data_IF_718223348606
#
_entry.id   IF_718223348606
#
_cell.length_a   1.000
_cell.length_b   1.000
_cell.length_c   1.000
_cell.angle_alpha   90.00
_cell.angle_beta   90.00
_cell.angle_gamma   90.00
#
_symmetry.space_group_name_H-M   'P 1'
#
loop_
_entity.id
_entity.type
_entity.pdbx_description
1 polymer ?
#
# COMPACT_ATOMS: atom_id res chain seq x y z
N UNK A 1 -39.86 4.57 29.11
CA UNK A 1 -38.71 4.56 29.45
C UNK A 1 -37.64 4.02 28.13
N UNK A 2 -37.36 5.53 27.19
CA UNK A 2 -36.90 5.14 25.80
C UNK A 2 -36.67 6.77 25.71
N UNK A 3 -35.68 7.18 25.97
CA UNK A 3 -34.87 8.48 25.81
C UNK A 3 -33.14 8.23 25.86
N UNK A 4 -32.67 7.65 26.88
CA UNK A 4 -31.33 7.53 27.44
C UNK A 4 -30.73 6.87 25.70
N UNK A 5 -30.96 6.35 25.03
CA UNK A 5 -30.30 5.68 23.72
C UNK A 5 -30.42 6.32 22.76
N UNK A 6 -31.30 7.49 22.86
CA UNK A 6 -31.34 8.30 21.77
C UNK A 6 -30.24 9.31 21.93
N UNK A 7 -29.90 9.82 23.17
CA UNK A 7 -29.03 10.56 23.61
C UNK A 7 -27.76 10.40 23.88
N UNK A 8 -27.36 8.96 24.01
CA UNK A 8 -26.33 8.76 24.18
C UNK A 8 -25.44 8.47 22.26
N UNK A 9 -26.24 7.99 21.69
CA UNK A 9 -26.00 8.21 19.62
C UNK A 9 -25.97 9.79 19.28
N UNK A 10 -26.32 10.90 20.12
CA UNK A 10 -26.32 12.35 19.98
C UNK A 10 -24.82 12.70 20.27
N UNK A 11 -24.54 12.51 21.48
CA UNK A 11 -23.04 12.31 22.12
C UNK A 11 -21.62 11.87 21.54
N UNK A 12 -21.78 10.88 20.40
CA UNK A 12 -20.46 11.01 20.08
C UNK A 12 -19.96 11.64 18.58
N UNK A 13 -19.57 13.06 19.05
CA UNK A 13 -19.24 13.73 18.40
C UNK A 13 -18.25 13.18 17.29
N UNK A 14 -17.47 13.94 15.71
CA UNK A 14 -16.82 13.10 15.17
C UNK A 14 -15.59 12.72 16.16
N UNK A 15 -14.78 13.86 16.85
CA UNK A 15 -14.12 13.67 17.64
C UNK A 15 -14.00 13.10 18.40
N UNK A 16 -14.79 11.91 19.32
CA UNK A 16 -14.91 11.31 19.93
C UNK A 16 -14.70 9.78 19.47
N UNK A 17 -15.42 9.82 17.98
CA UNK A 17 -14.79 8.69 17.17
C UNK A 17 -13.41 8.37 16.50
N UNK A 18 -12.94 9.46 16.55
CA UNK A 18 -11.81 10.09 15.85
C UNK A 18 -10.91 9.82 17.18
N UNK A 19 -11.12 10.04 18.30
CA UNK A 19 -10.05 9.69 19.24
C UNK A 19 -10.52 8.40 19.72
N UNK A 20 -11.13 8.09 19.63
CA UNK A 20 -11.30 5.95 19.58
C UNK A 20 -10.63 5.16 19.19
N UNK A 21 -11.02 5.95 17.69
CA UNK A 21 -9.54 4.76 16.80
C UNK A 21 -8.45 5.07 16.99
N UNK A 22 -8.29 6.38 17.15
CA UNK A 22 -6.78 6.49 17.50
C UNK A 22 -6.18 5.95 18.37
N UNK A 23 -6.95 5.87 19.90
CA UNK A 23 -6.69 4.89 20.93
C UNK A 23 -6.73 3.52 20.60
N UNK A 24 -7.71 2.82 19.84
CA UNK A 24 -7.79 1.57 19.51
C UNK A 24 -6.25 1.08 18.57
N UNK A 25 -6.20 1.79 17.79
CA UNK A 25 -4.75 1.56 17.16
C UNK A 25 -3.87 1.95 17.98
N UNK A 26 -3.53 2.65 19.08
CA UNK A 26 -2.47 3.07 20.24
C UNK A 26 -2.31 1.38 20.98
N UNK A 27 -2.76 1.02 21.36
CA UNK A 27 -3.08 -0.23 22.35
C UNK A 27 -3.03 -1.76 21.92
N UNK A 28 -3.79 -1.77 20.81
CA UNK A 28 -4.29 -3.54 20.29
C UNK A 28 -4.42 -3.57 19.23
N UNK A 29 -4.19 -2.90 17.75
CA UNK A 29 -4.47 -3.43 16.65
C UNK A 29 -3.02 -2.99 15.38
N UNK A 30 -2.08 -2.27 16.20
CA UNK A 30 -1.01 -1.86 15.70
C UNK A 30 -0.06 -3.37 15.07
N UNK A 31 -0.21 -4.45 15.94
CA UNK A 31 0.48 -5.55 15.66
C UNK A 31 -0.71 -6.68 14.24
N UNK A 32 -1.66 -5.95 14.22
CA UNK A 32 -2.32 -7.02 12.58
C UNK A 32 -2.35 -5.55 11.49
N UNK A 33 -1.36 -4.74 11.60
CA UNK A 33 -1.40 -3.63 10.33
C UNK A 33 -0.60 -4.76 9.50
N UNK A 34 -0.33 -4.67 8.18
CA UNK A 34 0.34 -5.80 6.97
C UNK A 34 1.77 -4.61 7.23
N UNK A 35 3.11 -5.76 6.95
CA UNK A 35 4.41 -5.35 7.37
C UNK A 35 4.94 -4.91 6.24
N UNK A 36 5.47 -4.08 5.79
CA UNK A 36 6.75 -3.84 5.07
C UNK A 36 8.05 -3.63 5.16
N UNK A 37 9.35 -4.52 4.67
CA UNK A 37 10.30 -4.25 5.19
C UNK A 37 11.69 -3.40 4.24
N UNK A 38 10.71 -2.78 3.10
CA UNK A 38 11.99 -2.36 2.26
C UNK A 38 12.45 -3.70 1.09
N UNK A 39 12.29 -4.70 1.37
CA UNK A 39 12.95 -5.41 0.55
C UNK A 39 12.48 -5.73 -0.65
N UNK A 40 14.09 -6.44 -1.72
CA UNK A 40 13.74 -6.63 -3.04
C UNK A 40 12.62 -7.55 -3.14
N UNK A 41 11.98 -7.29 -4.57
CA UNK A 41 10.61 -8.25 -4.15
C UNK A 41 9.33 -8.26 -3.52
N UNK A 42 9.18 -7.49 -2.03
CA UNK A 42 7.98 -7.13 -1.97
C UNK A 42 7.52 -5.90 -2.99
N UNK A 43 6.09 -5.76 -2.63
CA UNK A 43 5.16 -5.18 -3.58
C UNK A 43 5.07 -3.82 -2.91
N UNK A 44 5.20 -2.73 -2.83
CA UNK A 44 4.86 -1.14 -2.37
C UNK A 44 3.36 -1.22 -2.55
N UNK A 45 2.79 -1.08 -3.43
CA UNK A 45 1.55 -1.37 -3.70
C UNK A 45 0.19 -1.74 -3.33
N UNK A 46 1.00 -3.29 -2.99
CA UNK A 46 0.14 -3.79 -2.26
C UNK A 46 -0.03 -3.78 -1.25
N UNK A 47 0.95 -3.29 -0.53
CA UNK A 47 0.89 -2.40 0.82
C UNK A 47 0.46 -1.65 0.93
N UNK A 48 0.36 -0.22 0.48
CA UNK A 48 -0.81 0.70 0.35
C UNK A 48 -1.73 0.14 0.45
N UNK A 49 -2.51 -1.02 -0.63
CA UNK A 49 -3.84 -1.00 -0.78
C UNK A 49 -4.40 -2.17 0.60
N UNK A 50 -3.42 -2.76 0.90
CA UNK A 50 -3.85 -3.42 2.18
C UNK A 50 -4.10 -2.67 3.40
N UNK A 51 -3.34 -1.90 3.72
CA UNK A 51 -3.15 -0.54 4.51
C UNK A 51 -4.23 0.23 4.55
N UNK A 52 -5.06 0.54 3.38
CA UNK A 52 -5.68 1.74 2.95
C UNK A 52 -7.28 0.62 3.44
N UNK A 53 -7.50 -0.47 3.68
CA UNK A 53 -8.74 -1.42 3.76
C UNK A 53 -9.14 -1.46 5.08
N UNK A 54 -8.60 -0.86 5.88
CA UNK A 54 -8.85 -0.66 7.81
C UNK A 54 -9.12 0.64 8.29
N UNK A 55 -8.31 1.99 7.49
CA UNK A 55 -8.36 2.92 8.18
C UNK A 55 -9.00 3.90 7.28
N UNK A 56 -10.37 4.80 8.01
CA UNK A 56 -11.13 5.39 7.15
C UNK A 56 -10.32 6.93 7.09
N UNK A 57 -9.76 7.80 7.93
CA UNK A 57 -9.26 8.95 7.72
C UNK A 57 -7.62 9.27 7.34
N UNK A 58 -7.21 10.21 6.69
CA UNK A 58 -5.93 10.34 6.28
C UNK A 58 -5.12 10.95 6.94
N UNK A 59 -5.29 11.77 8.57
CA UNK A 59 -5.13 11.93 9.40
C UNK A 59 -4.45 10.45 10.42
N UNK A 60 -4.94 9.69 10.73
CA UNK A 60 -5.15 8.61 11.26
C UNK A 60 -4.19 7.83 10.26
N UNK A 61 -4.22 7.67 8.95
CA UNK A 61 -3.42 6.98 7.82
C UNK A 61 -1.87 7.42 8.04
N UNK A 62 -1.83 8.71 8.36
CA UNK A 62 -0.23 9.53 8.02
C UNK A 62 0.57 8.74 9.46
N UNK A 63 -0.22 8.96 10.45
CA UNK A 63 0.03 8.34 11.72
C UNK A 63 0.37 6.96 12.43
N UNK A 64 -0.55 6.26 11.91
CA UNK A 64 -0.27 4.55 12.01
C UNK A 64 0.39 4.48 10.36
N UNK A 65 0.47 4.66 9.65
CA UNK A 65 1.61 4.14 8.64
C UNK A 65 3.15 4.05 9.13
N UNK A 66 4.10 4.58 9.92
CA UNK A 66 4.85 4.24 10.53
C UNK A 66 4.68 3.06 11.27
N UNK A 67 4.05 2.64 11.72
CA UNK A 67 3.60 1.62 12.20
C UNK A 67 3.52 0.40 11.74
N UNK A 68 3.17 0.20 10.43
CA UNK A 68 2.81 -0.36 9.25
C UNK A 68 4.91 -1.18 8.76
N UNK A 69 5.45 -0.14 8.74
CA UNK A 69 7.00 -0.32 8.36
C UNK A 69 7.62 -1.39 9.60
N UNK A 70 8.59 -1.62 8.62
CA UNK A 70 10.23 -2.56 9.28
C UNK A 70 11.13 -2.24 8.48
N UNK A 71 12.44 -2.82 9.28
CA UNK A 71 13.71 -2.87 8.64
C UNK A 71 13.75 -1.70 8.02
N UNK A 72 14.29 -1.53 6.66
CA UNK A 72 15.17 -0.28 5.56
C UNK A 72 13.63 0.48 5.60
N UNK A 73 12.48 0.21 5.36
CA UNK A 73 11.04 0.78 4.92
C UNK A 73 11.60 1.86 5.94
N UNK A 74 10.96 1.45 7.22
CA UNK A 74 10.94 1.95 8.46
C UNK A 74 12.32 2.96 8.72
N UNK A 75 13.69 2.40 8.97
CA UNK A 75 14.67 3.35 8.70
C UNK A 75 14.68 4.47 7.73
N UNK A 76 14.08 4.33 6.93
CA UNK A 76 13.85 5.51 5.73
C UNK A 76 12.90 6.36 5.64
N UNK A 77 11.92 6.29 6.69
CA UNK A 77 11.00 6.66 7.40
C UNK A 77 11.40 8.16 8.04
N UNK A 78 12.33 7.85 9.20
CA UNK A 78 12.97 8.46 10.17
C UNK A 78 13.59 9.16 9.95
N UNK A 79 14.50 9.08 8.97
CA UNK A 79 15.32 9.90 8.12
C UNK A 79 14.58 10.79 7.67
N UNK A 80 13.39 11.13 7.39
CA UNK A 80 12.71 12.27 6.60
C UNK A 80 11.43 13.14 7.39
N UNK A 81 11.52 12.54 8.44
CA UNK A 81 10.21 13.53 8.91
C UNK A 81 9.48 14.42 8.87
N UNK A 82 9.86 15.80 7.71
CA UNK A 82 9.50 16.94 7.55
C UNK A 82 8.94 16.77 5.81
N UNK A 83 9.11 15.35 5.46
CA UNK A 83 8.48 15.36 4.05
C UNK A 83 7.10 14.89 3.73
N UNK A 84 6.26 14.98 4.92
CA UNK A 84 4.65 14.57 4.53
C UNK A 84 3.86 15.67 5.32
N UNK A 85 2.84 16.41 4.37
CA UNK A 85 2.48 17.23 4.77
C UNK A 85 0.68 16.72 4.21
N UNK A 86 0.48 15.57 4.04
CA UNK A 86 -0.85 14.49 3.44
C UNK A 86 -0.29 13.40 3.29
N UNK A 87 -1.64 12.52 3.42
CA UNK A 87 -1.33 11.20 3.41
C UNK A 87 -0.79 10.58 1.64
N UNK A 88 -1.82 12.03 0.85
CA UNK A 88 -1.01 11.83 -0.65
C UNK A 88 0.54 11.83 -0.99
N UNK A 89 1.03 12.78 -0.26
CA UNK A 89 2.87 13.53 -0.51
C UNK A 89 3.56 11.99 0.37
N UNK A 90 3.22 11.31 1.51
CA UNK A 90 3.17 10.15 2.00
C UNK A 90 3.49 8.56 1.20
N UNK A 91 2.40 8.50 0.26
CA UNK A 91 2.15 7.67 -0.77
C UNK A 91 2.59 7.49 -1.75
N UNK A 92 2.82 9.10 -2.28
CA UNK A 92 3.86 9.28 -3.54
C UNK A 92 5.30 9.10 -3.15
N UNK A 93 5.56 9.87 -2.14
CA UNK A 93 7.05 9.72 -1.58
C UNK A 93 7.74 8.03 -1.14
N UNK A 94 7.06 7.54 -0.53
CA UNK A 94 7.43 5.70 -0.39
C UNK A 94 7.55 5.43 -1.62
N UNK A 95 5.98 5.23 -2.51
CA UNK A 95 6.52 5.09 -3.66
C UNK A 95 7.37 5.07 -4.69
N UNK A 96 7.73 6.59 -4.66
CA UNK A 96 8.81 6.85 -5.44
C UNK A 96 10.19 6.41 -5.04
N UNK A 97 10.56 5.78 -3.63
CA UNK A 97 11.50 5.46 -3.11
C UNK A 97 11.58 3.47 -3.48
N UNK A 98 10.36 3.56 -3.10
CA UNK A 98 10.31 1.72 -3.51
C UNK A 98 10.24 1.34 -4.53
N UNK A 99 9.44 1.80 -5.13
CA UNK A 99 8.99 1.55 -6.21
C UNK A 99 9.21 2.91 -7.21
N UNK A 100 10.42 2.93 -7.94
CA UNK A 100 10.88 3.96 -8.76
C UNK A 100 10.30 3.93 -10.00
N UNK A 101 10.08 4.90 -11.27
CA UNK A 101 9.49 4.84 -12.59
C UNK A 101 10.45 4.02 -13.16
N UNK A 102 11.62 3.89 -12.78
CA UNK A 102 13.04 3.24 -13.29
C UNK A 102 12.20 1.26 -13.71
N UNK A 103 11.40 1.16 -12.36
CA UNK A 103 11.62 -0.31 -12.37
C UNK A 103 10.20 -0.33 -12.90
N UNK A 104 8.80 0.17 -13.31
CA UNK A 104 7.91 0.62 -14.15
C UNK A 104 8.34 0.40 -15.34
N UNK A 105 9.42 1.07 -15.76
CA UNK A 105 10.28 1.19 -17.34
C UNK A 105 10.66 -0.15 -17.30
N UNK A 106 11.35 -1.03 -16.37
CA UNK A 106 11.66 -2.43 -17.11
C UNK A 106 10.74 -3.41 -17.05
N UNK A 107 9.84 -3.10 -15.94
CA UNK A 107 8.86 -4.44 -16.13
C UNK A 107 8.34 -4.03 -17.64
N UNK A 108 7.90 -2.90 -18.23
CA UNK A 108 6.80 -2.55 -18.90
C UNK A 108 7.81 -2.97 -20.33
N UNK A 109 9.54 -2.68 -20.41
CA UNK A 109 10.42 -3.26 -21.49
C UNK A 109 10.47 -4.89 -21.61
N UNK A 110 10.30 -5.51 -20.40
CA UNK A 110 10.40 -7.19 -19.85
C UNK A 110 8.93 -7.40 -20.42
N UNK A 111 7.59 -7.32 -20.31
CA UNK A 111 6.45 -7.59 -20.61
C UNK A 111 5.98 -7.25 -22.38
N UNK A 112 7.00 -6.35 -22.92
CA UNK A 112 6.69 -6.20 -23.88
C UNK A 112 7.58 -6.87 -24.97
N UNK A 113 8.97 -7.61 -24.71
CA UNK A 113 9.41 -8.44 -24.89
C UNK A 113 9.62 -9.70 -24.74
N UNK A 114 8.90 -10.29 -23.87
CA UNK A 114 8.47 -11.56 -23.53
C UNK A 114 8.50 -12.12 -24.61
N UNK A 115 8.83 -13.65 -24.26
CA UNK A 115 8.53 -14.60 -25.77
C UNK A 115 8.67 -15.57 -24.76
N UNK A 116 7.80 -16.87 -25.42
CA UNK A 116 7.83 -18.35 -24.93
C UNK A 116 9.79 -19.17 -25.59
N UNK A 117 9.94 -19.42 -24.89
CA UNK A 117 11.66 -20.25 -24.45
C UNK A 117 11.36 -21.47 -25.18
N UNK A 118 12.28 -21.60 -26.60
CA UNK A 118 12.63 -22.77 -27.06
C UNK A 118 12.50 -24.16 -26.31
N UNK A 119 11.51 -25.18 -25.92
CA UNK A 119 11.19 -25.82 -24.96
C UNK A 119 10.15 -25.97 -23.70
N UNK A 120 9.56 -24.47 -23.57
CA UNK A 120 9.21 -24.14 -22.50
C UNK A 120 7.65 -24.61 -22.91
N UNK A 121 6.80 -24.94 -21.93
CA UNK A 121 5.34 -25.60 -21.99
C UNK A 121 4.51 -23.94 -22.07
N UNK A 122 3.32 -23.61 -22.49
CA UNK A 122 2.52 -22.90 -22.30
C UNK A 122 2.01 -22.60 -20.87
N UNK A 123 1.89 -22.95 -20.23
CA UNK A 123 1.66 -23.13 -18.36
C UNK A 123 3.08 -22.31 -18.16
N UNK A 124 4.14 -22.77 -18.37
CA UNK A 124 5.10 -21.73 -17.52
C UNK A 124 5.56 -20.64 -18.52
N UNK A 125 5.19 -20.48 -19.10
CA UNK A 125 5.19 -19.13 -20.15
C UNK A 125 4.13 -17.90 -19.45
N UNK A 126 2.80 -18.82 -19.41
CA UNK A 126 1.96 -18.14 -18.39
C UNK A 126 2.10 -18.07 -17.22
N UNK A 127 2.67 -18.63 -16.46
CA UNK A 127 3.17 -18.51 -15.37
C UNK A 127 3.95 -17.00 -15.03
N UNK A 128 5.04 -17.09 -15.77
CA UNK A 128 5.96 -15.47 -15.84
C UNK A 128 5.16 -14.72 -16.41
N UNK A 129 4.47 -14.75 -17.28
CA UNK A 129 3.87 -13.37 -17.93
C UNK A 129 2.83 -12.75 -16.66
N UNK A 130 2.26 -13.85 -16.07
CA UNK A 130 1.30 -13.58 -15.15
C UNK A 130 2.09 -12.43 -14.11
N UNK A 131 3.04 -13.24 -13.99
CA UNK A 131 4.03 -13.04 -12.77
C UNK A 131 4.86 -11.14 -12.76
N UNK A 132 4.91 -11.40 -14.02
CA UNK A 132 5.68 -9.84 -14.59
C UNK A 132 4.22 -8.74 -14.84
N UNK A 133 3.23 -9.16 -15.27
CA UNK A 133 2.04 -7.99 -15.41
C UNK A 133 1.51 -7.84 -13.77
N UNK A 134 1.46 -8.83 -12.80
CA UNK A 134 0.78 -8.65 -11.60
C UNK A 134 2.20 -7.49 -11.10
N UNK A 135 3.34 -7.73 -11.09
CA UNK A 135 4.16 -6.65 -10.55
C UNK A 135 4.20 -5.15 -10.76
N UNK A 136 3.74 -5.21 -11.54
CA UNK A 136 3.08 -3.36 -12.36
C UNK A 136 1.49 -3.11 -12.12
N UNK A 137 0.73 -3.08 -10.98
CA UNK A 137 -0.14 -2.34 -10.96
C UNK A 137 -0.79 -1.13 -11.87
N UNK A 138 0.21 -0.17 -11.79
CA UNK A 138 -0.11 0.50 -12.73
C UNK A 138 0.61 1.12 -13.84
N UNK A 139 0.21 -0.71 -14.98
CA UNK A 139 1.35 -0.61 -16.22
C UNK A 139 0.76 0.43 -17.16
N UNK A 140 -0.39 0.67 -17.11
CA UNK A 140 -0.50 1.38 -18.21
C UNK A 140 -0.65 0.68 -19.79
N UNK A 141 -0.53 -0.13 -19.29
CA UNK A 141 0.10 -1.39 -20.65
C UNK A 141 -1.50 -1.26 -21.46
N UNK A 142 -1.49 -0.88 -22.37
CA UNK A 142 -2.74 -0.90 -23.59
C UNK A 142 -2.71 -2.38 -23.83
N UNK A 143 -4.17 -3.16 -23.26
CA UNK A 143 -4.47 -4.63 -24.26
C UNK A 143 -3.76 -4.96 -25.07
N UNK A 144 -3.46 -4.47 -26.38
CA UNK A 144 -3.29 -3.99 -27.26
C UNK A 144 -2.06 -4.23 -27.42
N UNK A 145 -0.91 -4.13 -26.08
CA UNK A 145 0.41 -4.48 -26.65
C UNK A 145 0.65 -5.54 -25.83
N UNK A 146 -0.22 -6.72 -25.49
CA UNK A 146 0.06 -7.73 -24.71
C UNK A 146 -0.70 -8.77 -26.06
N UNK A 147 -0.02 -8.78 -27.21
CA UNK A 147 0.11 -9.90 -27.95
C UNK A 147 0.54 -11.44 -28.01
#
# INVERSE_FOLDING_TARGET
MENNDRILKELVTPDVLELAQIYELKSGLIHLLPKVHGLAGEDPHKHIKEFHVGILEDYIKMKAFPFSLDGAAKDWLYLQPTLFNTWGDMKHIFLEKFFPASKTVTIRKEICGIRKHIGETLHKYCERFNKLYTTCPHHQINEQLLI
#
